data_IF_675020709011
#
_entry.id   IF_675020709011
#
_cell.length_a   1.000
_cell.length_b   1.000
_cell.length_c   1.000
_cell.angle_alpha   90.00
_cell.angle_beta   90.00
_cell.angle_gamma   90.00
#
_symmetry.space_group_name_H-M   'P 1'
#
loop_
_entity.id
_entity.type
_entity.pdbx_description
1 polymer ?
#
# COMPACT_ATOMS: atom_id res chain seq x y z
N UNK A 1 -13.78 -13.84 21.31
CA UNK A 1 -14.83 -13.70 20.26
C UNK A 1 -14.08 -12.92 18.90
N UNK A 2 -12.86 -13.45 17.97
CA UNK A 2 -12.28 -12.61 16.88
C UNK A 2 -14.02 -11.89 16.01
N UNK A 3 -13.86 -10.99 16.58
CA UNK A 3 -14.91 -9.74 15.58
C UNK A 3 -14.04 -9.16 14.62
N UNK A 4 -13.88 -10.32 13.61
CA UNK A 4 -13.10 -10.04 12.40
C UNK A 4 -14.02 -8.88 11.53
N UNK A 5 -13.39 -8.00 11.15
CA UNK A 5 -13.14 -7.06 10.12
C UNK A 5 -14.26 -7.41 8.83
N UNK A 6 -15.26 -7.22 8.21
CA UNK A 6 -15.58 -7.59 6.89
C UNK A 6 -15.15 -6.14 6.08
N UNK A 7 -14.16 -6.50 5.62
CA UNK A 7 -14.31 -5.42 4.04
C UNK A 7 -15.21 -5.41 3.06
N UNK A 8 -16.29 -4.79 2.68
CA UNK A 8 -17.21 -5.18 1.26
C UNK A 8 -16.84 -4.12 0.18
N UNK A 9 -16.38 -4.62 -0.54
CA UNK A 9 -15.93 -3.91 -1.67
C UNK A 9 -17.03 -3.92 -3.11
N UNK A 10 -17.51 -2.53 -3.37
CA UNK A 10 -18.33 -2.12 -4.44
C UNK A 10 -17.64 -1.76 -5.60
N UNK A 11 -16.93 -2.62 -6.88
CA UNK A 11 -16.61 -2.29 -8.10
C UNK A 11 -17.63 -1.97 -9.31
N UNK A 12 -18.28 -1.01 -8.64
CA UNK A 12 -19.28 -0.37 -10.23
C UNK A 12 -18.65 0.14 -10.83
N UNK A 13 -18.99 -0.17 -12.18
CA UNK A 13 -17.65 0.29 -13.64
C UNK A 13 -18.24 1.52 -13.34
N UNK A 14 -17.17 2.29 -14.39
CA UNK A 14 -16.82 4.00 -14.36
C UNK A 14 -16.56 4.10 -16.14
N UNK A 15 -18.12 4.20 -16.56
CA UNK A 15 -18.16 3.68 -18.30
C UNK A 15 -17.14 5.87 -18.33
N UNK A 16 -16.94 6.43 -18.09
CA UNK A 16 -16.11 7.89 -18.48
C UNK A 16 -15.46 8.32 -16.96
N UNK A 17 -14.47 8.90 -17.31
CA UNK A 17 -13.56 9.33 -16.01
C UNK A 17 -14.49 10.76 -15.42
N UNK A 18 -14.70 10.83 -14.17
CA UNK A 18 -15.61 11.42 -13.61
C UNK A 18 -15.16 11.98 -11.96
N UNK A 19 -13.95 12.04 -11.66
CA UNK A 19 -13.28 12.45 -10.61
C UNK A 19 -11.99 13.20 -11.52
N UNK A 20 -12.07 14.72 -11.43
CA UNK A 20 -10.91 15.49 -11.47
C UNK A 20 -10.42 15.96 -13.13
N UNK A 21 -11.35 16.83 -13.32
CA UNK A 21 -10.66 17.94 -14.37
C UNK A 21 -11.02 19.63 -14.01
N UNK A 22 -11.05 19.68 -12.68
CA UNK A 22 -10.46 21.11 -12.16
C UNK A 22 -10.85 21.39 -10.91
N UNK A 23 -9.84 22.43 -10.53
CA UNK A 23 -9.33 22.94 -9.12
C UNK A 23 -10.41 23.82 -8.69
N UNK A 24 -10.66 22.96 -7.47
CA UNK A 24 -11.76 23.77 -6.64
C UNK A 24 -13.05 23.61 -6.52
N UNK A 25 -14.12 22.93 -6.03
CA UNK A 25 -15.77 22.26 -5.80
C UNK A 25 -16.12 21.78 -6.89
N UNK A 26 -16.15 20.34 -6.56
CA UNK A 26 -17.10 19.31 -6.62
C UNK A 26 -18.17 19.63 -7.19
N UNK A 27 -18.51 19.97 -8.71
CA UNK A 27 -19.69 20.19 -9.42
C UNK A 27 -20.56 18.16 -9.58
N UNK A 28 -20.99 17.74 -8.80
CA UNK A 28 -22.05 16.31 -8.77
C UNK A 28 -22.24 16.33 -10.32
N UNK A 29 -22.00 15.41 -10.80
CA UNK A 29 -23.43 14.96 -11.92
C UNK A 29 -24.54 14.68 -11.38
N UNK A 30 -25.70 15.13 -12.09
CA UNK A 30 -27.02 14.28 -11.29
C UNK A 30 -26.90 12.49 -11.38
N UNK A 31 -26.06 12.11 -12.57
CA UNK A 31 -25.72 10.35 -12.38
C UNK A 31 -24.20 10.28 -11.18
N UNK A 32 -23.69 10.90 -10.89
CA UNK A 32 -22.67 10.92 -9.55
C UNK A 32 -23.04 10.95 -8.23
N UNK A 33 -23.83 12.01 -8.12
CA UNK A 33 -24.66 12.38 -7.51
C UNK A 33 -25.81 11.36 -6.81
N UNK A 34 -26.33 10.23 -7.52
CA UNK A 34 -27.66 8.89 -7.60
C UNK A 34 -25.88 7.94 -6.99
N UNK A 35 -25.33 8.07 -7.85
CA UNK A 35 -24.35 6.74 -7.21
C UNK A 35 -23.58 7.03 -6.16
N UNK A 36 -23.19 7.53 -5.58
CA UNK A 36 -22.35 8.20 -4.66
C UNK A 36 -23.33 8.13 -3.42
N UNK A 37 -24.86 8.46 -3.77
CA UNK A 37 -25.83 8.42 -2.72
C UNK A 37 -26.30 7.28 -2.54
N UNK A 38 -26.35 6.56 -3.73
CA UNK A 38 -26.94 4.96 -3.63
C UNK A 38 -25.47 4.01 -2.60
N UNK A 39 -24.59 4.27 -2.95
CA UNK A 39 -23.17 3.37 -2.25
C UNK A 39 -23.81 3.80 -0.52
N UNK A 40 -23.51 5.40 0.05
CA UNK A 40 -23.55 5.95 1.12
C UNK A 40 -24.69 5.20 1.78
N UNK A 41 -25.82 5.21 0.96
CA UNK A 41 -27.30 4.32 1.34
C UNK A 41 -27.18 2.91 2.05
N UNK A 42 -26.21 1.99 1.06
CA UNK A 42 -26.22 0.69 1.20
C UNK A 42 -24.86 0.64 2.03
N UNK A 43 -24.03 1.24 2.35
CA UNK A 43 -23.26 1.35 3.58
C UNK A 43 -23.89 1.63 4.97
N UNK A 44 -24.81 2.41 4.69
CA UNK A 44 -25.91 2.53 6.22
C UNK A 44 -26.63 1.78 6.75
N UNK A 45 -27.26 0.59 5.56
CA UNK A 45 -27.91 -0.14 5.96
C UNK A 45 -27.21 -1.37 6.25
N UNK A 46 -26.05 -1.79 5.71
CA UNK A 46 -24.97 -2.36 5.96
C UNK A 46 -24.81 -2.59 7.77
N UNK A 47 -24.45 -0.86 7.83
CA UNK A 47 -24.14 -0.64 9.50
C UNK A 47 -25.37 -0.76 10.68
N UNK A 48 -26.59 -0.51 10.08
CA UNK A 48 -28.01 -1.08 10.67
C UNK A 48 -27.56 -2.60 10.70
N UNK A 49 -27.80 -3.14 9.53
CA UNK A 49 -28.10 -4.48 9.66
C UNK A 49 -27.33 -5.34 10.66
N UNK A 50 -25.96 -5.43 10.49
CA UNK A 50 -24.92 -5.78 11.39
C UNK A 50 -24.93 -4.88 12.40
N UNK A 51 -25.86 -3.89 13.34
CA UNK A 51 -25.61 -3.40 14.77
C UNK A 51 -24.47 -2.68 14.50
N UNK A 52 -23.76 -1.78 14.23
CA UNK A 52 -22.79 -0.83 14.42
C UNK A 52 -22.99 0.26 15.27
N UNK A 53 -22.31 0.09 16.69
CA UNK A 53 -22.43 1.32 16.92
C UNK A 53 -22.29 3.03 16.62
N UNK A 54 -21.42 2.69 15.91
CA UNK A 54 -20.98 4.25 15.27
C UNK A 54 -20.76 3.62 13.54
N UNK A 55 -21.04 4.59 12.91
CA UNK A 55 -20.51 4.74 11.60
C UNK A 55 -19.93 6.08 11.40
N UNK A 56 -19.19 6.06 10.51
CA UNK A 56 -18.26 7.50 9.83
C UNK A 56 -17.97 7.69 8.71
N UNK A 57 -18.64 8.10 7.97
CA UNK A 57 -18.54 8.47 6.37
C UNK A 57 -17.61 9.57 6.59
N UNK A 58 -16.37 9.42 5.72
CA UNK A 58 -15.51 10.35 4.99
C UNK A 58 -15.48 10.17 4.03
N UNK A 59 -15.63 11.31 3.04
CA UNK A 59 -14.93 12.13 2.16
C UNK A 59 -13.76 12.63 1.62
N UNK A 60 -12.65 11.94 1.01
CA UNK A 60 -11.36 12.03 0.80
C UNK A 60 -11.44 12.66 -0.52
N UNK A 61 -11.16 13.58 -1.39
CA UNK A 61 -10.23 13.57 -2.61
C UNK A 61 -9.15 13.11 -2.80
N UNK A 62 -8.22 12.75 -1.69
CA UNK A 62 -6.75 11.83 -1.88
C UNK A 62 -6.84 11.48 -0.33
N UNK A 63 -6.29 9.98 -0.85
CA UNK A 63 -5.82 9.47 0.39
C UNK A 63 -5.16 8.22 -0.15
N UNK A 64 -3.53 8.83 0.39
CA UNK A 64 -2.16 8.39 -0.32
C UNK A 64 -1.38 8.10 1.21
N UNK A 65 -0.16 6.96 0.82
CA UNK A 65 0.61 7.13 2.40
C UNK A 65 1.68 7.91 2.06
N UNK A 66 2.50 8.25 2.85
CA UNK A 66 3.68 9.71 2.28
C UNK A 66 4.83 8.88 2.17
N UNK A 67 4.96 7.42 2.54
CA UNK A 67 5.91 6.63 2.47
C UNK A 67 5.86 6.35 0.56
N UNK A 68 5.81 7.00 0.04
CA UNK A 68 5.50 6.78 -1.48
C UNK A 68 6.55 7.77 -1.60
N UNK A 69 6.81 8.98 -0.93
CA UNK A 69 7.78 9.91 -1.17
C UNK A 69 9.14 9.70 -1.01
N UNK A 70 9.45 8.53 -0.50
CA UNK A 70 10.44 7.97 -0.02
C UNK A 70 11.95 7.85 -0.78
N UNK A 71 11.35 7.59 -2.09
CA UNK A 71 12.66 7.60 -3.25
C UNK A 71 13.17 9.53 -3.59
N UNK A 72 12.65 10.28 -3.40
CA UNK A 72 13.14 11.76 -3.33
C UNK A 72 14.00 11.96 -2.30
N UNK A 73 13.31 11.85 -1.11
CA UNK A 73 13.83 11.88 0.06
C UNK A 73 15.39 10.98 0.56
N UNK A 74 15.54 9.83 -0.15
CA UNK A 74 16.70 8.55 -0.17
C UNK A 74 16.78 8.15 -1.57
N UNK A 75 17.09 8.22 -2.27
CA UNK A 75 17.42 7.87 -3.72
C UNK A 75 18.21 6.52 -3.45
N UNK A 76 17.68 5.93 -4.44
CA UNK A 76 18.25 4.57 -4.72
C UNK A 76 19.71 4.78 -5.12
N UNK A 77 20.57 3.96 -4.13
CA UNK A 77 21.74 3.94 -4.81
C UNK A 77 22.52 2.73 -5.76
N UNK A 78 23.10 3.05 -7.20
CA UNK A 78 23.20 1.85 -7.60
C UNK A 78 22.25 1.18 -8.75
N UNK A 79 22.69 -0.07 -9.21
CA UNK A 79 21.47 -0.83 -9.52
C UNK A 79 20.94 -1.80 -8.93
N UNK A 80 19.69 -2.63 -9.62
CA UNK A 80 19.17 -3.57 -8.71
C UNK A 80 20.00 -5.00 -8.61
N UNK A 81 20.21 -5.70 -7.74
CA UNK A 81 20.49 -7.12 -7.54
C UNK A 81 19.47 -8.08 -8.35
N UNK A 82 19.77 -9.13 -8.40
CA UNK A 82 18.91 -10.51 -8.48
C UNK A 82 18.63 -10.97 -6.86
N UNK A 83 18.75 -10.51 -5.75
CA UNK A 83 18.18 -10.73 -4.14
C UNK A 83 17.07 -10.50 -4.73
N UNK A 84 15.88 -11.41 -3.67
CA UNK A 84 14.63 -11.61 -3.23
C UNK A 84 14.60 -10.80 -1.29
N UNK A 85 13.87 -10.01 -1.63
CA UNK A 85 13.76 -9.03 -0.06
C UNK A 85 12.86 -9.78 0.35
N UNK A 86 12.51 -10.15 2.04
CA UNK A 86 12.10 -11.02 2.68
C UNK A 86 11.42 -9.80 3.66
N UNK A 87 10.88 -8.56 3.75
CA UNK A 87 10.50 -8.07 4.92
C UNK A 87 9.16 -8.49 5.81
N UNK A 88 10.03 -9.11 6.61
CA UNK A 88 8.52 -9.45 7.89
C UNK A 88 8.03 -7.97 8.57
N UNK A 89 7.06 -8.55 9.01
CA UNK A 89 6.44 -7.42 9.95
C UNK A 89 7.42 -7.37 11.44
N UNK A 90 7.66 -6.53 11.97
CA UNK A 90 8.84 -5.93 12.79
C UNK A 90 8.04 -6.68 14.05
N UNK A 91 7.39 -7.19 14.29
CA UNK A 91 7.23 -8.63 15.24
C UNK A 91 7.41 -10.03 14.80
N UNK A 92 7.21 -10.61 13.61
CA UNK A 92 7.72 -11.50 12.84
C UNK A 92 9.05 -11.56 12.63
N UNK A 93 10.05 -10.83 13.04
CA UNK A 93 11.62 -10.03 12.27
C UNK A 93 12.48 -11.69 12.81
N UNK A 94 11.94 -12.70 14.37
CA UNK A 94 12.61 -13.11 14.52
C UNK A 94 11.97 -14.85 14.78
N UNK A 95 11.56 -14.96 14.23
CA UNK A 95 9.95 -16.05 13.31
C UNK A 95 11.29 -16.98 12.91
N UNK A 96 11.05 -18.73 13.62
CA UNK A 96 12.01 -19.74 13.09
C UNK A 96 11.65 -19.51 11.87
N UNK A 97 10.62 -19.82 11.00
CA UNK A 97 10.43 -20.51 10.01
C UNK A 97 10.71 -19.72 8.95
N UNK A 98 10.82 -18.06 9.26
CA UNK A 98 11.24 -17.27 8.21
C UNK A 98 12.79 -16.93 7.98
N UNK A 99 13.47 -17.23 9.26
CA UNK A 99 14.67 -17.60 9.46
C UNK A 99 15.13 -18.55 8.63
N UNK A 100 14.52 -20.05 8.65
CA UNK A 100 15.14 -20.99 8.43
C UNK A 100 14.19 -20.75 6.46
N UNK A 101 13.61 -20.31 6.27
CA UNK A 101 13.46 -19.83 4.37
C UNK A 101 14.57 -18.64 4.34
N UNK A 102 14.64 -17.78 5.04
CA UNK A 102 15.81 -16.94 4.51
C UNK A 102 16.99 -17.61 4.36
N UNK A 103 17.33 -18.93 4.98
CA UNK A 103 18.26 -19.53 4.78
C UNK A 103 18.63 -20.72 4.02
N UNK A 104 17.33 -20.88 3.47
CA UNK A 104 17.01 -22.13 2.39
C UNK A 104 17.87 -21.83 0.89
N UNK A 105 18.10 -20.51 0.56
CA UNK A 105 18.27 -20.20 -0.30
C UNK A 105 19.02 -18.85 -0.76
N UNK A 106 20.76 -18.59 -0.92
CA UNK A 106 21.06 -17.90 -1.03
C UNK A 106 20.82 -15.98 -1.74
N UNK A 107 19.32 -16.91 -2.81
CA UNK A 107 18.95 -15.45 -3.43
C UNK A 107 17.82 -14.40 -2.30
N UNK A 108 17.42 -15.27 -1.20
CA UNK A 108 16.60 -14.76 0.01
C UNK A 108 17.28 -13.75 0.44
N UNK A 109 17.03 -12.32 0.81
CA UNK A 109 18.01 -11.29 2.34
C UNK A 109 16.81 -10.85 2.83
N UNK A 110 16.74 -11.46 4.30
CA UNK A 110 15.90 -11.05 5.26
C UNK A 110 16.43 -9.09 5.54
N UNK A 111 15.24 -8.27 5.18
CA UNK A 111 14.94 -7.21 5.53
C UNK A 111 14.43 -6.49 6.67
N UNK A 112 15.16 -6.64 7.74
CA UNK A 112 14.34 -5.97 9.28
C UNK A 112 14.27 -5.04 9.28
N UNK A 113 12.86 -4.57 9.48
CA UNK A 113 12.18 -3.28 9.44
C UNK A 113 12.59 -2.41 11.09
N UNK A 114 13.41 -3.05 11.76
CA UNK A 114 13.60 -2.57 12.69
C UNK A 114 15.27 -1.99 12.54
N UNK A 115 15.90 -2.22 11.36
CA UNK A 115 16.72 -1.74 11.01
C UNK A 115 16.80 -0.29 10.68
N UNK A 116 17.98 0.68 10.55
CA UNK A 116 18.16 2.36 10.54
C UNK A 116 17.21 2.62 9.28
N UNK A 117 16.19 3.06 9.15
CA UNK A 117 15.01 3.73 7.85
C UNK A 117 16.07 3.48 6.45
N UNK A 118 16.88 4.11 6.39
CA UNK A 118 18.24 4.29 5.37
C UNK A 118 18.76 2.83 4.92
N UNK A 119 18.84 2.11 5.66
CA UNK A 119 19.36 0.39 5.38
C UNK A 119 18.52 0.11 4.90
N UNK A 120 17.18 -0.25 5.13
CA UNK A 120 15.94 -0.40 5.12
C UNK A 120 15.61 -0.51 3.94
N UNK A 121 15.57 0.92 2.92
CA UNK A 121 15.28 1.81 1.86
C UNK A 121 16.44 1.21 1.28
N UNK A 122 17.87 1.24 1.56
CA UNK A 122 18.53 0.72 0.49
C UNK A 122 18.57 -0.67 -0.23
N UNK A 123 18.11 -1.45 0.95
CA UNK A 123 17.94 -3.32 1.02
C UNK A 123 16.85 -3.53 0.10
N UNK A 124 15.59 -2.50 0.03
CA UNK A 124 14.11 -2.82 -0.60
C UNK A 124 14.40 -2.49 -1.84
N UNK A 125 14.95 -1.45 -2.58
CA UNK A 125 15.56 -0.59 -3.39
C UNK A 125 16.46 -1.21 -4.73
N UNK A 126 17.13 -2.43 -3.99
CA UNK A 126 17.96 -3.22 -4.56
C UNK A 126 17.56 -4.26 -5.00
N UNK A 127 16.87 -4.50 -4.38
CA UNK A 127 16.22 -6.02 -4.82
C UNK A 127 14.96 -6.21 -6.52
N UNK A 128 15.43 -7.32 -6.80
CA UNK A 128 14.45 -7.80 -8.19
C UNK A 128 13.11 -8.07 -7.43
N UNK A 129 12.37 -8.46 -6.66
CA UNK A 129 11.14 -8.46 -5.76
C UNK A 129 11.22 -8.72 -4.29
N UNK A 130 10.12 -8.28 -3.65
CA UNK A 130 9.69 -7.85 -2.33
C UNK A 130 9.13 -8.46 -1.91
N UNK A 131 8.94 -9.62 -0.64
CA UNK A 131 7.96 -10.25 -0.67
C UNK A 131 7.47 -9.51 1.20
N UNK A 132 6.78 -9.02 1.51
CA UNK A 132 6.45 -8.62 2.30
C UNK A 132 4.87 -8.85 3.70
N UNK A 133 5.22 -9.21 4.44
CA UNK A 133 4.38 -8.61 5.48
C UNK A 133 4.00 -7.75 6.34
N UNK A 134 5.56 -6.84 5.77
CA UNK A 134 5.17 -5.46 6.64
C UNK A 134 4.21 -4.95 5.45
N UNK A 135 3.45 -3.16 6.11
CA UNK A 135 2.54 -2.41 5.32
C UNK A 135 3.95 -1.57 4.55
N UNK A 136 4.61 -1.06 5.29
CA UNK A 136 5.69 -0.33 4.45
C UNK A 136 6.89 -0.79 4.10
N UNK A 137 6.95 -2.67 3.79
CA UNK A 137 7.84 -3.11 3.56
C UNK A 137 7.15 -3.04 1.84
N UNK A 138 6.11 -3.76 1.38
CA UNK A 138 5.28 -2.68 0.57
C UNK A 138 5.29 -1.29 -0.15
N UNK A 139 4.80 -0.32 0.98
CA UNK A 139 4.77 0.71 0.35
C UNK A 139 6.39 1.33 -0.18
N UNK A 140 7.25 1.44 0.30
CA UNK A 140 8.77 1.30 0.25
C UNK A 140 9.31 0.79 -0.94
N UNK A 141 8.51 -1.10 -1.45
CA UNK A 141 9.07 -1.35 -2.63
C UNK A 141 8.10 -0.83 -3.54
N UNK A 142 7.16 -0.39 -3.46
CA UNK A 142 6.63 0.67 -4.67
C UNK A 142 6.99 1.87 -5.02
N UNK A 143 7.43 2.59 -4.21
CA UNK A 143 7.94 4.16 -4.12
C UNK A 143 9.18 3.44 -4.65
N UNK A 144 9.90 2.60 -4.71
CA UNK A 144 11.22 2.26 -5.37
C UNK A 144 10.99 1.81 -7.05
N UNK A 145 9.81 1.29 -7.25
CA UNK A 145 9.26 0.48 -8.29
C UNK A 145 9.96 -0.74 -8.15
N UNK A 146 9.92 -1.54 -7.27
CA UNK A 146 10.44 -2.63 -6.84
C UNK A 146 8.95 -3.40 -6.75
N UNK A 147 9.08 -4.33 -7.99
CA UNK A 147 7.90 -5.44 -7.60
C UNK A 147 7.40 -6.14 -6.55
N UNK A 148 6.43 -6.02 -5.96
CA UNK A 148 6.43 -6.90 -4.53
C UNK A 148 5.06 -7.65 -4.49
N UNK A 149 4.95 -8.56 -3.44
CA UNK A 149 4.02 -9.68 -3.07
C UNK A 149 3.82 -9.88 -1.95
N UNK A 150 2.51 -9.53 -1.71
CA UNK A 150 1.92 -9.49 0.03
C UNK A 150 1.99 -10.78 0.57
N UNK A 151 2.93 -11.06 1.67
CA UNK A 151 2.66 -12.25 2.67
C UNK A 151 1.85 -11.32 4.17
N UNK A 152 1.02 -12.91 4.31
CA UNK A 152 0.43 -13.10 5.39
C UNK A 152 0.76 -12.24 6.74
N UNK A 153 0.06 -11.00 7.44
CA UNK A 153 0.81 -10.65 8.41
C UNK A 153 0.53 -11.06 9.71
N UNK A 154 0.91 -12.50 9.89
CA UNK A 154 -0.05 -13.03 10.93
C UNK A 154 -0.08 -11.66 12.50
N UNK A 155 -1.60 -12.18 13.15
CA UNK A 155 -1.82 -11.10 14.22
C UNK A 155 -1.56 -9.47 13.80
N UNK A 156 -1.93 -9.24 12.28
CA UNK A 156 -2.40 -8.07 12.26
C UNK A 156 -3.65 -7.66 11.52
N UNK A 157 -3.94 -5.90 11.48
CA UNK A 157 -5.23 -5.94 11.05
C UNK A 157 -4.89 -6.12 9.33
N UNK A 158 -5.48 -6.16 8.48
CA UNK A 158 -5.61 -6.75 6.75
C UNK A 158 -5.95 -4.97 6.13
N UNK A 159 -7.17 -4.46 7.22
CA UNK A 159 -7.75 -3.36 6.76
C UNK A 159 -6.35 -2.21 5.84
N UNK A 160 -5.52 -1.93 6.75
CA UNK A 160 -4.72 -0.79 6.40
C UNK A 160 -4.32 -1.35 4.58
N UNK A 161 -3.59 -2.57 4.11
CA UNK A 161 -3.22 -3.55 3.44
C UNK A 161 -3.83 -2.81 2.16
N UNK A 162 -5.76 -3.16 2.32
CA UNK A 162 -6.33 -2.46 1.84
C UNK A 162 -6.41 -1.37 1.44
N UNK A 163 -6.60 -0.43 2.03
CA UNK A 163 -6.24 1.08 2.39
C UNK A 163 -5.33 1.52 1.03
N UNK A 164 -4.40 1.12 1.30
CA UNK A 164 -3.58 1.26 0.69
C UNK A 164 -3.43 0.60 -0.47
N UNK A 165 -3.63 -0.29 -0.86
CA UNK A 165 -3.78 -1.02 -2.02
C UNK A 165 -5.24 -0.46 -2.99
N UNK A 166 -6.32 0.85 -2.48
CA UNK A 166 -7.24 1.36 -3.00
C UNK A 166 -6.41 2.57 -3.29
N UNK A 167 -5.45 3.16 -2.48
CA UNK A 167 -5.18 4.43 -2.64
C UNK A 167 -4.02 4.48 -4.06
N UNK A 168 -3.62 3.80 -4.61
CA UNK A 168 -2.82 3.44 -5.71
C UNK A 168 -3.49 2.26 -7.01
N UNK A 169 -4.57 2.08 -6.35
CA UNK A 169 -5.50 1.26 -7.63
C UNK A 169 -4.90 -0.09 -8.15
N UNK A 170 -3.99 -0.69 -6.76
CA UNK A 170 -3.77 -1.97 -7.05
C UNK A 170 -5.12 -3.02 -6.59
N UNK A 171 -5.19 -3.90 -7.42
CA UNK A 171 -6.02 -4.91 -7.24
C UNK A 171 -5.22 -6.34 -5.89
N UNK A 172 -5.08 -5.49 -4.68
CA UNK A 172 -5.07 -6.74 -3.50
C UNK A 172 -5.68 -7.95 -3.33
N UNK A 173 -5.69 -9.09 -3.04
CA UNK A 173 -6.57 -9.58 -3.35
C UNK A 173 -6.91 -10.47 -1.75
N UNK A 174 -6.02 -11.33 -1.51
CA UNK A 174 -5.30 -12.18 -0.55
C UNK A 174 -3.62 -12.47 -0.50
N UNK A 175 -3.30 -12.11 0.71
CA UNK A 175 -1.91 -12.37 1.16
C UNK A 175 -1.48 -13.78 0.67
N UNK A 176 -0.44 -14.32 0.29
CA UNK A 176 0.08 -15.50 0.11
C UNK A 176 0.48 -16.01 1.73
N UNK A 177 0.67 -17.29 2.24
CA UNK A 177 1.23 -17.98 3.32
C UNK A 177 2.49 -17.74 3.33
N UNK A 178 3.82 -17.52 4.21
CA UNK A 178 5.26 -17.65 4.20
C UNK A 178 5.42 -18.95 3.63
N UNK A 179 5.29 -20.01 3.41
CA UNK A 179 5.28 -21.67 3.07
C UNK A 179 5.56 -21.51 0.89
N UNK A 180 4.57 -20.18 1.10
CA UNK A 180 4.40 -20.08 -0.02
C UNK A 180 5.42 -19.49 -1.27
N UNK A 181 6.10 -18.58 -0.46
CA UNK A 181 7.14 -17.78 -0.86
C UNK A 181 7.62 -18.68 -2.15
N UNK A 182 8.50 -19.86 -1.47
CA UNK A 182 9.38 -20.55 -2.79
C UNK A 182 8.82 -20.56 -3.73
N UNK A 183 7.33 -21.02 -3.61
CA UNK A 183 6.50 -21.33 -5.15
C UNK A 183 5.96 -19.89 -6.05
N UNK A 184 6.23 -19.16 -5.37
CA UNK A 184 5.25 -17.48 -5.66
C UNK A 184 6.52 -17.82 -7.05
N UNK A 185 5.19 -16.76 -7.59
CA UNK A 185 6.16 -16.10 -8.83
C UNK A 185 6.79 -14.94 -8.23
N UNK A 186 8.03 -14.52 -8.95
CA UNK A 186 9.12 -13.19 -8.85
C UNK A 186 9.05 -12.20 -9.93
N UNK A 187 7.98 -11.78 -10.32
CA UNK A 187 7.78 -10.93 -11.22
C UNK A 187 8.97 -9.95 -11.34
N UNK A 188 10.15 -9.84 -12.88
CA UNK A 188 10.98 -8.81 -12.62
C UNK A 188 10.48 -7.72 -13.93
N UNK A 189 9.31 -7.33 -13.53
CA UNK A 189 8.34 -6.55 -14.50
C UNK A 189 8.10 -4.88 -13.56
N UNK A 190 7.14 -3.89 -14.56
CA UNK A 190 7.05 -2.77 -14.25
C UNK A 190 5.50 -3.19 -13.70
N UNK A 191 5.22 -2.61 -12.25
CA UNK A 191 3.73 -2.42 -11.38
C UNK A 191 2.94 -1.96 -12.63
N UNK A 192 1.85 -2.67 -12.74
CA UNK A 192 1.05 -2.21 -13.54
C UNK A 192 -0.31 -1.50 -13.03
N UNK A 193 0.34 -0.82 -11.84
CA UNK A 193 -0.80 0.15 -11.21
C UNK A 193 0.49 1.37 -10.75
N UNK A 194 1.11 1.47 -11.59
CA UNK A 194 2.45 2.68 -11.60
C UNK A 194 1.75 4.06 -11.42
N UNK A 195 0.72 3.92 -12.77
CA UNK A 195 -0.20 5.89 -12.48
C UNK A 195 -1.01 5.77 -11.34
N UNK A 196 -1.04 5.30 -10.85
CA UNK A 196 -2.18 5.10 -9.34
C UNK A 196 -0.52 5.45 -8.38
N UNK A 197 0.40 4.77 -8.36
CA UNK A 197 1.17 5.60 -7.64
C UNK A 197 1.97 6.89 -7.55
N UNK A 198 1.94 7.31 -8.96
CA UNK A 198 2.49 8.81 -9.46
C UNK A 198 1.06 9.98 -9.44
N UNK A 199 0.33 9.00 -9.30
CA UNK A 199 -0.63 9.75 -9.11
C UNK A 199 -0.84 10.52 -7.49
N UNK A 200 -0.85 9.37 -6.54
CA UNK A 200 -0.60 10.09 -5.34
C UNK A 200 0.46 10.48 -4.73
N UNK A 201 2.12 10.20 -5.60
CA UNK A 201 3.00 11.50 -5.58
C UNK A 201 2.67 12.64 -5.68
N UNK A 202 2.33 13.07 -6.61
CA UNK A 202 2.02 14.10 -6.80
C UNK A 202 0.65 14.78 -6.22
N UNK A 203 -0.54 14.19 -5.70
CA UNK A 203 -1.21 14.42 -4.63
C UNK A 203 -0.84 14.87 -3.96
N UNK A 204 0.34 14.11 -2.85
CA UNK A 204 0.91 14.16 -1.36
C UNK A 204 1.41 15.34 -1.78
N UNK A 205 2.13 15.89 -2.79
CA UNK A 205 3.28 17.08 -2.63
C UNK A 205 2.37 18.18 -2.82
N UNK A 206 1.14 17.99 -3.61
CA UNK A 206 0.00 18.98 -4.24
C UNK A 206 -0.77 19.67 -2.92
N UNK A 207 -1.13 18.63 -2.09
CA UNK A 207 -1.83 19.04 -0.54
C UNK A 207 -1.01 18.73 0.64
N UNK A 208 0.14 19.02 0.54
CA UNK A 208 1.20 19.08 2.04
C UNK A 208 0.91 20.34 2.41
N UNK A 209 0.55 20.66 3.86
CA UNK A 209 0.23 22.01 3.75
C UNK A 209 1.61 22.94 4.20
N UNK A 210 1.94 24.19 3.27
CA UNK A 210 2.76 24.68 3.10
C UNK A 210 3.51 25.16 4.05
N UNK A 211 3.01 25.09 5.09
CA UNK A 211 3.28 25.69 6.66
C UNK A 211 4.58 24.67 7.18
N UNK A 212 3.92 23.13 6.89
CA UNK A 212 4.56 21.84 7.39
C UNK A 212 5.96 21.65 6.81
N UNK A 213 5.95 22.03 5.68
CA UNK A 213 7.26 21.90 4.49
C UNK A 213 8.58 22.43 5.38
N UNK A 214 9.41 21.94 5.14
CA UNK A 214 10.58 22.22 5.09
C UNK A 214 11.67 23.63 4.69
N UNK A 215 11.79 24.71 5.40
CA UNK A 215 12.28 25.82 4.73
C UNK A 215 13.06 25.22 4.02
N UNK A 216 13.39 25.57 2.66
CA UNK A 216 14.41 25.33 1.50
C UNK A 216 15.49 26.43 2.34
N UNK A 217 16.28 25.17 2.66
CA UNK A 217 17.86 25.73 3.05
C UNK A 217 18.15 25.95 4.71
N UNK A 218 17.85 24.47 5.22
CA UNK A 218 17.97 24.07 6.67
C UNK A 218 18.84 22.48 6.26
N UNK A 219 20.07 22.51 5.53
CA UNK A 219 21.10 21.68 5.86
C UNK A 219 22.14 22.36 6.34
#
# INVERSE_FOLDING_TARGET
>A
EDRGSKVVWSDAECPGGDYGEKGRTHTWTPQAWHRVGKLKNDIIQLALEEDYDFLWLVDTDVFCDPGLLVGDVLPPEGARTDKIGIVPHHTLADDLKLLELVASDSAYVLIDPRSPAEVVCAAIASCAHVFASSLHGLITADAYGVANTWVAPEGQGRLKFHDYAASVGRAMRAPIALDQIASAPKPDAALTYQDGIDACRTALVDHFPAALCARQGAA
#
